data_IF_919693929973
#
_entry.id   IF_919693929973
#
_cell.length_a   1.000
_cell.length_b   1.000
_cell.length_c   1.000
_cell.angle_alpha   90.00
_cell.angle_beta   90.00
_cell.angle_gamma   90.00
#
_symmetry.space_group_name_H-M   'P 1'
#
loop_
_entity.id
_entity.type
_entity.pdbx_description
1 polymer ?
#
# COMPACT_ATOMS: atom_id res chain seq x y z
N UNK A 1 16.66 2.12 2.99
CA UNK A 1 15.34 1.48 2.45
C UNK A 1 15.56 -0.01 2.95
N UNK A 2 14.73 -0.61 4.16
CA UNK A 2 14.99 -2.13 4.32
C UNK A 2 13.37 -2.95 4.61
N UNK A 3 12.61 -1.98 4.51
CA UNK A 3 11.29 -2.34 4.49
C UNK A 3 9.99 -2.22 3.78
N UNK A 4 9.31 -2.46 3.13
CA UNK A 4 8.32 -2.04 2.06
C UNK A 4 7.07 -2.87 2.19
N UNK A 5 6.00 -1.69 2.80
CA UNK A 5 4.46 -2.72 2.43
C UNK A 5 3.91 -1.88 1.76
N UNK A 6 2.97 -2.27 0.82
CA UNK A 6 1.46 -1.85 -0.14
C UNK A 6 0.35 -1.78 0.61
N UNK A 7 -0.59 -0.95 0.18
CA UNK A 7 -2.02 -1.13 0.25
C UNK A 7 -2.56 -0.91 -1.05
N UNK A 8 -3.25 -2.01 -1.49
CA UNK A 8 -3.72 -2.25 -2.81
C UNK A 8 -5.20 -1.92 -2.90
N UNK A 9 -5.75 -1.61 -4.01
CA UNK A 9 -7.11 -1.46 -4.26
C UNK A 9 -6.77 -2.88 -5.32
N UNK A 10 -7.77 -4.14 -4.94
CA UNK A 10 -7.83 -5.22 -5.98
C UNK A 10 -8.70 -4.84 -6.91
N UNK A 11 -9.49 -3.60 -7.39
CA UNK A 11 -10.19 -3.55 -8.35
C UNK A 11 -9.72 -2.74 -9.42
N UNK A 12 -8.51 -2.52 -8.98
CA UNK A 12 -7.39 -1.52 -10.03
C UNK A 12 -6.14 -2.24 -10.16
N UNK A 13 -5.81 -3.40 -9.34
CA UNK A 13 -4.46 -4.07 -9.28
C UNK A 13 -4.53 -5.41 -8.46
N UNK A 14 -3.78 -6.47 -9.32
CA UNK A 14 -4.00 -7.66 -9.25
C UNK A 14 -3.49 -8.60 -9.33
N UNK A 15 -2.25 -8.15 -10.12
CA UNK A 15 -0.90 -8.71 -10.47
C UNK A 15 0.32 -8.35 -9.04
N UNK A 16 -0.11 -9.29 -8.05
CA UNK A 16 1.24 -9.27 -6.52
C UNK A 16 2.28 -9.65 -7.15
N UNK A 17 2.63 -10.69 -8.44
CA UNK A 17 3.92 -10.82 -8.06
C UNK A 17 4.29 -9.37 -9.14
N UNK A 18 3.98 -8.46 -9.66
CA UNK A 18 4.43 -7.72 -10.17
C UNK A 18 5.12 -7.06 -8.65
N UNK A 19 4.64 -6.91 -7.77
CA UNK A 19 4.94 -5.91 -6.52
C UNK A 19 6.28 -6.88 -5.61
N UNK A 20 6.25 -7.95 -5.92
CA UNK A 20 7.91 -8.68 -5.60
C UNK A 20 9.07 -8.37 -6.69
N UNK A 21 8.28 -8.47 -7.72
CA UNK A 21 9.31 -7.83 -8.77
C UNK A 21 10.10 -6.50 -8.67
N UNK A 22 8.97 -5.50 -8.67
CA UNK A 22 9.35 -4.18 -8.40
C UNK A 22 10.31 -3.92 -6.68
N UNK A 23 10.02 -4.91 -6.01
CA UNK A 23 10.44 -4.91 -4.67
C UNK A 23 12.41 -5.34 -4.35
N UNK A 24 12.34 -6.07 -5.81
CA UNK A 24 13.93 -6.47 -5.88
C UNK A 24 14.99 -5.85 -6.70
N UNK A 25 14.29 -4.70 -7.30
CA UNK A 25 14.72 -3.43 -7.62
C UNK A 25 15.11 -2.39 -6.68
N UNK A 26 14.99 -2.93 -5.47
CA UNK A 26 15.45 -2.09 -4.48
C UNK A 26 16.46 -2.79 -3.61
N UNK A 27 16.54 -4.40 -3.73
CA UNK A 27 17.39 -5.45 -3.32
C UNK A 27 16.36 -5.96 -2.03
N UNK A 28 15.63 -5.56 -1.55
CA UNK A 28 14.56 -6.09 -0.77
C UNK A 28 14.00 -8.11 -0.68
N UNK A 29 14.39 -8.56 0.40
CA UNK A 29 13.81 -10.11 0.30
C UNK A 29 12.59 -9.71 0.17
N UNK A 30 11.89 -11.09 -0.58
CA UNK A 30 10.16 -11.52 -0.24
C UNK A 30 9.54 -10.84 1.28
N UNK A 31 10.41 -11.58 2.20
CA UNK A 31 10.01 -10.71 3.84
C UNK A 31 9.97 -10.19 4.13
N UNK A 32 10.47 -9.03 3.69
CA UNK A 32 11.07 -7.71 4.25
C UNK A 32 9.53 -6.43 2.80
N UNK A 33 9.03 -7.39 2.24
CA UNK A 33 7.84 -6.95 1.29
C UNK A 33 6.25 -7.34 2.41
N UNK A 34 5.34 -6.97 2.44
CA UNK A 34 4.09 -6.72 2.38
C UNK A 34 3.23 -6.39 1.38
N UNK A 35 2.35 -6.95 1.24
CA UNK A 35 1.49 -6.86 0.23
C UNK A 35 -0.13 -6.39 1.54
N UNK A 36 -0.81 -5.66 1.53
CA UNK A 36 -2.42 -6.14 1.85
C UNK A 36 -3.43 -5.00 1.12
N UNK A 37 -4.59 -5.62 0.84
CA UNK A 37 -5.18 -5.23 -0.39
C UNK A 37 -6.15 -5.28 0.43
N UNK A 38 -7.20 -4.19 -0.61
CA UNK A 38 -8.48 -4.28 0.05
C UNK A 38 -9.49 -4.50 -1.16
N UNK A 39 -10.62 -5.39 -1.05
CA UNK A 39 -11.61 -5.83 -1.97
C UNK A 39 -13.36 -5.80 -1.31
N UNK A 40 -13.82 -4.80 -2.09
CA UNK A 40 -15.24 -4.34 -1.82
C UNK A 40 -16.36 -6.14 -1.87
N UNK A 41 -16.94 -6.21 -1.12
CA UNK A 41 -17.61 -7.60 -1.06
C UNK A 41 -18.56 -7.34 -1.58
N UNK A 42 -18.59 -7.70 -3.50
CA UNK A 42 -20.10 -7.66 -3.91
C UNK A 42 -20.94 -8.66 -4.12
N UNK A 43 -20.50 -10.33 -4.22
CA UNK A 43 -21.30 -11.19 -3.78
C UNK A 43 -20.66 -12.33 -3.55
N UNK A 44 -20.86 -13.26 -2.45
CA UNK A 44 -19.91 -14.28 -1.88
C UNK A 44 -19.21 -15.05 -2.79
N UNK A 45 -17.70 -14.72 -2.22
CA UNK A 45 -16.59 -16.51 -2.32
C UNK A 45 -15.96 -16.17 -1.27
N UNK A 46 -15.55 -16.68 -0.26
CA UNK A 46 -14.85 -16.79 0.71
C UNK A 46 -13.41 -16.60 -0.16
N UNK A 47 -12.73 -15.85 0.34
CA UNK A 47 -11.12 -15.73 -0.53
C UNK A 47 -10.49 -16.20 0.60
N UNK A 48 -9.51 -17.07 0.60
CA UNK A 48 -8.50 -17.58 1.30
C UNK A 48 -7.10 -16.22 1.60
N UNK A 49 -7.34 -15.50 1.09
CA UNK A 49 -6.39 -14.25 1.23
C UNK A 49 -6.29 -13.96 2.23
N UNK A 50 -5.18 -14.14 3.32
CA UNK A 50 -4.91 -13.87 4.43
C UNK A 50 -4.58 -11.82 4.60
N UNK A 51 -3.82 -10.93 3.45
CA UNK A 51 -3.71 -10.36 3.37
C UNK A 51 -4.66 -9.71 2.89
N UNK A 52 -5.65 -9.78 3.06
CA UNK A 52 -7.19 -8.92 2.62
C UNK A 52 -8.05 -8.30 3.86
N UNK A 53 -8.28 -7.46 3.55
CA UNK A 53 -9.65 -6.55 4.12
C UNK A 53 -11.41 -5.94 3.18
N UNK A 54 -11.75 -6.07 3.46
CA UNK A 54 -13.14 -5.03 3.13
C UNK A 54 -13.77 -4.64 3.96
N UNK A 55 -14.92 -3.97 3.26
CA UNK A 55 -15.74 -2.58 3.66
C UNK A 55 -16.27 -3.53 5.14
N UNK A 56 -16.79 -4.51 5.76
CA UNK A 56 -17.20 -5.57 6.55
C UNK A 56 -16.21 -5.27 7.85
N UNK A 57 -15.37 -5.13 7.05
CA UNK A 57 -13.88 -5.40 8.52
C UNK A 57 -13.94 -3.69 9.33
N UNK A 58 -14.89 -3.12 9.26
CA UNK A 58 -14.53 -1.75 9.92
C UNK A 58 -15.78 -1.69 10.27
N UNK A 59 -16.38 -1.47 11.64
CA UNK A 59 -17.50 -0.89 12.31
C UNK A 59 -18.18 0.23 11.97
N UNK A 60 -19.28 0.87 12.56
CA UNK A 60 -19.44 2.23 11.94
C UNK A 60 -19.19 3.63 12.98
N UNK A 61 -18.41 3.07 13.59
CA UNK A 61 -16.98 4.38 14.36
C UNK A 61 -15.91 3.99 13.56
N UNK A 62 -16.00 3.60 11.88
CA UNK A 62 -14.35 3.35 11.47
C UNK A 62 -13.09 2.21 12.40
N UNK A 63 -13.55 1.33 13.16
CA UNK A 63 -12.43 1.00 14.02
C UNK A 63 -12.59 -0.47 13.15
N UNK A 64 -11.04 -0.84 12.64
CA UNK A 64 -10.39 -2.19 12.20
C UNK A 64 -10.97 -3.20 13.02
N UNK A 65 -11.93 -4.36 12.54
CA UNK A 65 -12.06 -5.74 13.14
C UNK A 65 -11.01 -6.59 12.83
N UNK A 66 -10.37 -6.57 11.67
CA UNK A 66 -9.69 -7.63 10.97
C UNK A 66 -8.53 -7.61 11.37
N UNK A 67 -8.04 -8.88 12.04
CA UNK A 67 -7.10 -9.42 12.54
C UNK A 67 -5.51 -8.94 11.81
N UNK A 68 -5.30 -9.43 10.65
CA UNK A 68 -4.59 -9.37 10.18
C UNK A 68 -3.82 -7.84 9.31
N UNK A 69 -5.37 -6.91 9.07
CA UNK A 69 -5.17 -5.50 9.07
C UNK A 69 -4.56 -5.23 10.22
N UNK A 70 -4.36 -5.47 11.69
CA UNK A 70 -4.07 -5.11 12.36
C UNK A 70 -2.97 -5.36 12.95
N UNK A 71 -2.46 -6.30 12.52
CA UNK A 71 -0.72 -6.92 12.28
C UNK A 71 -0.38 -6.19 11.33
N UNK A 72 -0.72 -5.93 9.97
CA UNK A 72 0.05 -5.13 9.02
C UNK A 72 0.01 -3.63 9.64
N UNK A 73 -0.63 -3.25 10.24
CA UNK A 73 -0.36 -1.75 10.67
C UNK A 73 0.44 -1.37 12.27
N UNK A 74 0.32 -2.17 13.21
CA UNK A 74 1.74 -3.00 14.47
C UNK A 74 2.96 -2.61 13.12
N UNK A 75 2.88 -3.27 12.19
CA UNK A 75 4.28 -3.40 11.34
C UNK A 75 4.86 -1.80 11.33
N UNK A 76 6.11 -1.49 11.10
CA UNK A 76 7.07 -0.71 10.94
C UNK A 76 7.57 -0.72 9.82
N UNK A 77 7.06 0.03 8.65
CA UNK A 77 7.33 0.23 7.15
C UNK A 77 8.87 1.55 6.98
N UNK A 78 9.94 1.13 6.44
CA UNK A 78 10.50 1.90 5.90
C UNK A 78 9.90 3.03 4.90
N UNK A 79 8.93 2.36 4.38
CA UNK A 79 8.44 2.90 3.25
C UNK A 79 6.86 2.39 2.89
N UNK A 80 5.75 2.72 2.89
CA UNK A 80 4.10 2.46 2.32
C UNK A 80 4.09 2.46 1.09
N UNK A 81 3.84 2.28 0.08
CA UNK A 81 3.00 2.57 -0.77
C UNK A 81 1.36 2.34 -1.08
N UNK A 82 0.97 3.26 -1.17
CA UNK A 82 -0.40 2.86 -1.27
C UNK A 82 -0.89 2.80 -2.75
N UNK A 83 -1.18 2.06 -3.29
CA UNK A 83 -1.65 1.56 -4.74
C UNK A 83 -2.70 1.56 -5.26
N UNK A 84 -3.56 2.77 -5.14
CA UNK A 84 -4.39 3.15 -6.01
C UNK A 84 -4.73 4.86 -6.18
N UNK A 85 -5.83 5.11 -6.97
CA UNK A 85 -5.75 6.35 -7.57
C UNK A 85 -7.04 7.36 -6.78
N UNK A 86 -6.32 8.43 -6.89
CA UNK A 86 -7.54 9.37 -6.40
C UNK A 86 -7.53 8.85 -4.28
N UNK A 87 -8.90 9.57 -3.98
CA UNK A 87 -9.13 9.30 -2.54
C UNK A 87 -9.77 7.64 -2.05
N UNK A 88 -9.50 6.54 -1.67
CA UNK A 88 -10.29 5.49 -1.60
C UNK A 88 -10.64 5.31 0.12
N UNK A 89 -11.30 5.43 0.96
CA UNK A 89 -11.85 5.97 2.21
C UNK A 89 -11.58 4.48 3.33
N UNK A 90 -11.80 3.28 2.70
CA UNK A 90 -10.78 2.62 3.87
C UNK A 90 -9.36 2.45 3.73
N UNK A 91 -8.53 2.32 2.09
CA UNK A 91 -7.05 2.21 2.55
C UNK A 91 -6.59 3.64 2.84
N UNK A 92 -6.92 5.14 2.75
CA UNK A 92 -6.83 6.16 3.10
C UNK A 92 -6.99 6.09 4.54
N UNK A 93 -7.96 5.13 5.18
CA UNK A 93 -8.05 5.09 7.22
C UNK A 93 -6.49 3.88 7.22
N UNK A 94 -6.25 3.20 6.46
CA UNK A 94 -4.96 1.81 6.73
C UNK A 94 -3.61 2.97 6.60
N UNK A 95 -3.83 4.07 5.96
CA UNK A 95 -2.62 4.97 5.08
C UNK A 95 -2.20 5.91 6.78
N UNK A 96 -3.71 6.50 6.93
CA UNK A 96 -3.46 7.14 8.67
C UNK A 96 -2.83 7.01 9.53
N UNK A 97 -3.74 5.33 9.61
CA UNK A 97 -3.28 4.49 10.92
C UNK A 97 -1.63 3.41 11.21
N UNK A 98 -0.97 3.83 9.84
CA UNK A 98 -0.01 2.94 9.69
C UNK A 98 1.52 3.86 10.01
N UNK A 99 2.06 3.39 10.72
CA UNK A 99 3.12 3.66 11.36
C UNK A 99 4.76 3.73 10.49
N UNK A 100 3.87 3.61 9.00
CA UNK A 100 5.13 3.84 8.09
C UNK A 100 5.86 5.01 8.65
N UNK A 101 7.56 5.17 8.15
CA UNK A 101 8.20 6.34 8.07
C UNK A 101 7.83 7.49 6.63
N UNK A 102 7.93 6.54 6.03
CA UNK A 102 7.51 7.02 4.42
C UNK A 102 6.54 6.97 3.94
N UNK A 103 5.29 7.62 3.40
CA UNK A 103 4.12 7.05 2.66
C UNK A 103 4.45 7.49 1.09
N UNK A 104 3.99 7.19 0.59
CA UNK A 104 3.91 6.98 -1.16
C UNK A 104 2.51 7.40 -1.07
N UNK A 105 1.72 7.95 -1.98
CA UNK A 105 0.35 7.63 -2.96
C UNK A 105 0.95 8.20 -4.73
N UNK A 106 -0.34 8.29 -5.01
CA UNK A 106 -0.29 8.68 -6.84
C UNK A 106 -1.20 9.92 -6.92
N UNK A 107 -1.24 10.12 -7.70
CA UNK A 107 -1.91 11.49 -8.07
C UNK A 107 -3.56 11.92 -7.53
N UNK A 108 -3.79 12.98 -7.06
CA UNK A 108 -4.94 13.13 -6.89
C UNK A 108 -5.48 12.24 -5.08
N UNK A 109 -4.40 11.67 -4.53
CA UNK A 109 -4.49 11.13 -3.50
C UNK A 109 -4.66 12.73 -2.36
N UNK A 110 -5.12 12.48 -1.33
CA UNK A 110 -4.82 13.34 -0.18
C UNK A 110 -3.56 13.69 0.38
N UNK A 111 -2.71 14.43 0.34
CA UNK A 111 -1.63 15.06 0.59
C UNK A 111 -1.33 14.87 2.22
N UNK A 112 -2.07 15.21 3.06
CA UNK A 112 -2.33 15.07 4.44
C UNK A 112 -1.74 13.39 4.74
N UNK A 113 -2.09 12.33 3.73
CA UNK A 113 -1.67 11.55 4.42
C UNK A 113 -0.17 10.69 3.77
N UNK A 114 0.12 11.76 3.25
CA UNK A 114 1.53 11.18 2.33
C UNK A 114 2.85 12.08 2.13
N UNK A 115 3.67 11.30 2.20
CA UNK A 115 4.92 12.35 2.30
C UNK A 115 5.76 12.66 0.93
N UNK A 116 4.96 11.69 -0.20
CA UNK A 116 5.77 12.13 -1.49
C UNK A 116 4.15 11.45 -2.54
N UNK A 117 3.49 12.14 -3.45
CA UNK A 117 3.00 12.05 -4.22
C UNK A 117 3.39 11.95 -5.35
N UNK A 118 3.27 10.77 -6.31
CA UNK A 118 3.72 10.21 -8.16
C UNK A 118 2.98 10.79 -8.64
N UNK A 119 2.64 11.47 -9.84
CA UNK A 119 2.00 12.02 -10.95
C UNK A 119 1.74 11.04 -12.00
N UNK A 120 1.82 9.92 -11.83
CA UNK A 120 2.38 8.43 -13.05
C UNK A 120 0.62 8.14 -12.32
N UNK A 121 0.54 7.22 -13.64
CA UNK A 121 -0.65 6.41 -13.33
C UNK A 121 -0.72 4.83 -12.58
N UNK A 122 -1.32 4.49 -11.72
CA UNK A 122 -1.48 3.17 -11.29
C UNK A 122 -1.08 1.83 -12.17
N UNK A 123 -1.52 1.64 -13.32
CA UNK A 123 -0.95 0.72 -14.30
C UNK A 123 0.15 1.00 -14.89
N UNK A 124 1.13 2.16 -14.23
CA UNK A 124 2.19 2.17 -14.79
C UNK A 124 3.64 2.22 -13.78
N UNK A 125 3.24 0.93 -13.45
CA UNK A 125 4.14 0.47 -12.43
C UNK A 125 6.04 1.02 -12.80
N UNK A 126 6.13 0.54 -14.07
CA UNK A 126 7.37 0.74 -14.21
C UNK A 126 8.02 1.95 -13.88
N UNK A 127 7.58 2.98 -14.39
CA UNK A 127 7.18 4.60 -14.41
C UNK A 127 7.61 4.31 -13.14
N UNK A 128 6.27 4.77 -12.19
CA UNK A 128 6.40 4.36 -10.88
C UNK A 128 7.44 4.33 -9.95
N UNK A 129 8.10 3.08 -10.27
CA UNK A 129 9.44 2.51 -9.79
C UNK A 129 10.57 3.21 -9.77
N UNK A 130 10.91 3.55 -10.94
CA UNK A 130 11.38 4.20 -11.89
C UNK A 130 11.76 5.93 -10.69
N UNK A 131 10.87 6.53 -10.28
CA UNK A 131 10.48 8.01 -9.77
C UNK A 131 10.55 7.75 -8.34
N UNK A 132 9.79 6.07 -7.87
CA UNK A 132 10.17 6.19 -6.39
C UNK A 132 11.57 6.05 -6.44
N UNK A 133 12.51 5.04 -6.78
CA UNK A 133 13.69 4.71 -6.77
C UNK A 133 14.45 6.10 -7.08
N UNK A 134 14.28 7.43 -7.54
CA UNK A 134 14.88 8.48 -7.94
C UNK A 134 14.61 9.39 -5.90
N UNK A 135 13.35 9.21 -6.52
CA UNK A 135 13.16 9.93 -5.01
C UNK A 135 13.86 9.35 -3.45
N UNK A 136 13.68 8.03 -3.29
CA UNK A 136 14.66 7.42 -2.05
C UNK A 136 15.82 7.67 -2.13
N UNK A 137 16.51 7.59 -3.13
CA UNK A 137 17.92 7.34 -3.21
C UNK A 137 18.64 9.55 -3.07
N UNK A 138 17.42 9.94 -3.88
CA UNK A 138 17.25 11.84 -3.12
C UNK A 138 17.09 11.91 -1.33
N UNK A 139 16.08 11.47 -1.19
CA UNK A 139 16.26 11.33 0.51
C UNK A 139 17.09 11.06 0.79
N UNK A 140 17.66 9.34 0.93
CA UNK A 140 18.91 8.76 1.49
C UNK A 140 20.30 9.84 1.44
N UNK A 141 20.73 10.70 0.97
CA UNK A 141 21.59 11.54 0.88
C UNK A 141 22.14 11.87 2.10
N UNK A 142 22.29 10.57 3.33
CA UNK A 142 23.67 10.29 3.53
C UNK A 142 23.47 8.84 4.33
#
# INVERSE_FOLDING_TARGET
MKTLGFLVDEMLFQDFEKLHDFSKIFGLQPKDVKVFSFMEVKKKLPTLQQNQINNKDFNWKGEIQNQNAKEFLERDFDVLVGLYDGKHRFLDLLVSESKAKFKVGFKDADPRLYDLLIAVSTNDLPTFTAELKKYITLLNKV
#
